data_IF_855292695892
#
_entry.id   IF_855292695892
#
_cell.length_a   1.000
_cell.length_b   1.000
_cell.length_c   1.000
_cell.angle_alpha   90.00
_cell.angle_beta   90.00
_cell.angle_gamma   90.00
#
_symmetry.space_group_name_H-M   'P 1'
#
loop_
_entity.id
_entity.type
_entity.pdbx_description
1 polymer ?
#
# COMPACT_ATOMS: atom_id res chain seq x y z
N UNK A 1 10.96 -17.69 -13.98
CA UNK A 1 10.10 -17.09 -12.87
C UNK A 1 8.65 -16.75 -13.06
N UNK A 2 7.57 -16.94 -12.34
CA UNK A 2 6.29 -16.43 -12.66
C UNK A 2 6.09 -15.00 -12.43
N UNK A 3 5.48 -14.25 -13.00
CA UNK A 3 5.34 -12.65 -12.21
C UNK A 3 3.74 -12.54 -12.80
N UNK A 4 3.07 -11.77 -11.29
CA UNK A 4 1.59 -11.44 -11.47
C UNK A 4 1.53 -10.27 -11.34
N UNK A 5 1.25 -9.67 -12.46
CA UNK A 5 0.95 -8.04 -12.76
C UNK A 5 -0.47 -7.54 -11.74
N UNK A 6 -1.58 -8.52 -11.47
CA UNK A 6 -3.06 -8.16 -10.50
C UNK A 6 -2.34 -7.79 -9.54
N UNK A 7 -2.80 -6.43 -8.67
CA UNK A 7 -2.87 -6.51 -7.11
C UNK A 7 -3.98 -7.16 -6.57
N UNK A 8 -4.91 -7.06 -7.46
CA UNK A 8 -6.26 -7.54 -6.73
C UNK A 8 -6.07 -9.35 -6.24
N UNK A 9 -5.53 -9.95 -7.29
CA UNK A 9 -5.64 -11.37 -7.17
C UNK A 9 -4.41 -11.88 -5.89
N UNK A 10 -3.29 -10.72 -5.98
CA UNK A 10 -2.57 -11.10 -4.73
C UNK A 10 -2.90 -10.50 -3.48
N UNK A 11 -4.31 -9.69 -2.97
CA UNK A 11 -4.70 -9.53 -2.15
C UNK A 11 -5.70 -9.77 -1.66
N UNK A 12 -6.15 -10.82 -2.74
CA UNK A 12 -7.31 -11.63 -2.48
C UNK A 12 -6.87 -12.69 -1.92
N UNK A 13 -5.63 -12.99 -2.10
CA UNK A 13 -5.45 -14.73 -2.19
C UNK A 13 -4.88 -14.40 0.06
N UNK A 14 -4.34 -13.51 0.38
CA UNK A 14 -4.02 -12.70 1.75
C UNK A 14 -5.25 -12.26 2.25
N UNK A 15 -6.32 -11.77 1.53
CA UNK A 15 -7.90 -12.11 1.95
C UNK A 15 -8.04 -13.45 2.59
N UNK A 16 -8.35 -14.33 2.23
CA UNK A 16 -8.90 -15.81 2.13
C UNK A 16 -8.18 -16.12 3.50
N UNK A 17 -6.82 -15.79 3.87
CA UNK A 17 -5.89 -16.28 5.19
C UNK A 17 -6.22 -15.46 6.12
N UNK A 18 -7.44 -15.43 7.48
CA UNK A 18 -7.73 -14.87 8.70
C UNK A 18 -6.42 -14.50 9.19
N UNK A 19 -5.38 -15.03 8.95
CA UNK A 19 -4.24 -14.90 9.88
C UNK A 19 -3.31 -13.76 8.87
N UNK A 20 -3.51 -13.22 8.05
CA UNK A 20 -3.37 -12.39 6.98
C UNK A 20 -3.99 -10.92 6.93
N UNK A 21 -5.74 -11.15 6.87
CA UNK A 21 -6.40 -10.51 6.49
C UNK A 21 -6.79 -9.69 7.21
N UNK A 22 -6.05 -9.31 8.36
CA UNK A 22 -5.99 -8.65 9.52
C UNK A 22 -5.10 -7.20 9.26
N UNK A 23 -4.26 -8.00 8.01
CA UNK A 23 -3.21 -6.56 8.07
C UNK A 23 -3.23 -6.03 6.90
N UNK A 24 -4.94 -6.43 6.11
CA UNK A 24 -4.85 -5.80 4.90
C UNK A 24 -5.81 -4.57 4.80
N UNK A 25 -5.78 -3.64 4.78
CA UNK A 25 -6.43 -2.52 4.33
C UNK A 25 -7.58 -2.56 3.84
N UNK A 26 -8.76 -2.54 4.16
CA UNK A 26 -10.38 -2.51 3.42
C UNK A 26 -9.97 -2.50 2.23
N UNK A 27 -10.23 -3.54 1.15
CA UNK A 27 -10.28 -3.39 -0.30
C UNK A 27 -11.41 -3.88 -1.04
N UNK A 28 -11.87 -3.18 -2.04
CA UNK A 28 -12.82 -3.48 -2.86
C UNK A 28 -12.55 -3.21 -4.38
N UNK A 29 -12.77 -4.07 -5.71
CA UNK A 29 -13.17 -3.66 -7.01
C UNK A 29 -13.80 -2.24 -6.79
N UNK A 30 -13.28 -1.20 -8.10
CA UNK A 30 -14.07 0.58 -7.75
C UNK A 30 -15.44 -0.34 -8.52
N UNK A 31 -16.43 0.22 -7.77
CA UNK A 31 -17.86 0.94 -8.39
C UNK A 31 -18.10 1.74 -7.54
N UNK A 32 -19.12 2.86 -8.15
CA UNK A 32 -19.63 3.93 -7.50
C UNK A 32 -19.98 3.83 -6.35
N UNK A 33 -20.83 2.76 -5.40
CA UNK A 33 -21.59 2.89 -4.60
C UNK A 33 -20.56 2.44 -3.56
N UNK A 34 -19.45 1.10 -4.10
CA UNK A 34 -18.05 1.15 -3.04
C UNK A 34 -16.99 2.19 -2.89
N UNK A 35 -17.06 2.68 -3.51
CA UNK A 35 -16.79 4.08 -3.72
C UNK A 35 -17.48 5.29 -2.56
N UNK A 36 -18.89 5.26 -2.49
CA UNK A 36 -19.79 6.11 -1.62
C UNK A 36 -19.32 5.53 -0.35
N UNK A 37 -19.72 4.26 -0.34
CA UNK A 37 -19.38 3.18 1.19
C UNK A 37 -17.92 3.83 1.41
N UNK A 38 -16.98 3.21 1.06
CA UNK A 38 -15.52 3.27 1.31
C UNK A 38 -15.26 4.70 2.11
N UNK A 39 -15.94 6.28 1.36
CA UNK A 39 -15.70 7.11 1.84
C UNK A 39 -16.36 7.24 2.92
N UNK A 40 -17.84 7.15 3.50
CA UNK A 40 -18.42 7.76 4.16
C UNK A 40 -17.79 6.61 6.02
N UNK A 41 -16.74 5.34 5.57
CA UNK A 41 -16.26 4.32 6.18
C UNK A 41 -14.72 5.46 6.72
N UNK A 42 -13.80 5.74 5.93
CA UNK A 42 -13.17 5.81 5.89
C UNK A 42 -12.34 7.83 5.64
N UNK A 43 -11.74 8.27 6.29
CA UNK A 43 -11.12 9.82 5.91
C UNK A 43 -10.71 10.09 4.35
N UNK A 44 -9.48 9.03 3.92
CA UNK A 44 -9.42 9.08 2.66
C UNK A 44 -9.37 7.39 2.37
N UNK A 45 -9.42 7.45 0.75
CA UNK A 45 -9.28 6.31 0.19
C UNK A 45 -8.08 6.59 -1.08
N UNK A 46 -7.57 5.32 -1.40
CA UNK A 46 -6.70 5.31 -2.64
C UNK A 46 -7.45 4.55 -3.48
N UNK A 47 -8.08 4.97 -4.49
CA UNK A 47 -7.88 4.68 -6.20
C UNK A 47 -7.24 3.92 -7.34
N UNK A 48 -7.09 2.33 -6.92
CA UNK A 48 -5.43 2.50 -7.77
C UNK A 48 -6.35 1.69 -8.87
N UNK A 49 -5.38 1.54 -10.27
CA UNK A 49 -5.35 0.36 -11.23
C UNK A 49 -5.08 -0.64 -10.87
N UNK A 50 -6.17 -1.89 -11.18
CA UNK A 50 -5.71 -3.55 -10.57
C UNK A 50 -4.68 -4.21 -11.26
N UNK A 51 -4.15 -3.59 -12.40
CA UNK A 51 -2.39 -3.62 -13.15
C UNK A 51 -2.15 -2.14 -13.04
N UNK A 52 -0.76 -2.69 -12.51
CA UNK A 52 -0.17 -0.99 -13.26
C UNK A 52 1.42 -0.73 -11.97
N UNK A 53 1.99 0.17 -12.09
CA UNK A 53 3.68 0.11 -11.29
C UNK A 53 3.95 1.66 -11.36
N UNK A 54 4.94 2.22 -10.21
CA UNK A 54 5.43 3.14 -10.11
C UNK A 54 3.99 4.21 -9.99
N UNK A 55 3.47 4.13 -9.10
CA UNK A 55 2.07 5.10 -9.02
C UNK A 55 1.18 5.77 -10.21
N UNK A 56 1.56 5.13 -11.21
CA UNK A 56 0.39 5.70 -12.65
C UNK A 56 -0.47 5.40 -12.04
N UNK A 57 -1.15 6.10 -12.33
CA UNK A 57 -3.27 6.33 -12.21
C UNK A 57 -3.52 6.06 -10.76
N UNK A 58 -2.74 6.35 -10.34
CA UNK A 58 -3.36 5.97 -8.36
C UNK A 58 -3.79 7.64 -8.02
N UNK A 59 -5.10 7.35 -7.33
CA UNK A 59 -6.08 8.29 -7.22
C UNK A 59 -6.03 8.71 -5.47
N UNK A 60 -5.85 9.79 -4.96
CA UNK A 60 -6.02 9.64 -3.61
C UNK A 60 -7.91 10.22 -3.01
N UNK A 61 -8.78 10.18 -2.75
CA UNK A 61 -9.74 10.62 -2.51
C UNK A 61 -10.24 10.61 -1.30
N UNK A 62 -10.73 11.88 -0.72
CA UNK A 62 -10.96 12.57 0.51
C UNK A 62 -12.94 12.94 0.51
N UNK A 63 -13.31 12.63 1.72
CA UNK A 63 -14.26 13.91 1.77
C UNK A 63 -13.88 14.58 2.58
N UNK A 64 -14.33 16.14 1.91
CA UNK A 64 -14.22 17.66 3.01
C UNK A 64 -15.05 17.92 3.01
N UNK A 65 -15.10 18.70 4.12
CA UNK A 65 -16.32 19.86 4.75
C UNK A 65 -17.58 20.05 4.01
N UNK A 66 -16.77 20.72 2.24
CA UNK A 66 -17.67 21.21 1.07
C UNK A 66 -17.18 20.43 0.46
N UNK A 67 -17.83 19.02 0.10
CA UNK A 67 -17.56 18.42 -1.09
C UNK A 67 -16.39 17.03 -0.93
N UNK A 68 -15.63 16.90 -2.09
CA UNK A 68 -14.72 16.16 -2.17
C UNK A 68 -13.33 16.18 -2.90
N UNK A 69 -11.89 16.31 -2.37
CA UNK A 69 -10.81 16.21 -3.22
C UNK A 69 -10.46 15.09 -3.56
N UNK A 70 -10.13 15.12 -5.33
CA UNK A 70 -9.10 13.84 -5.73
C UNK A 70 -8.03 14.13 -6.00
N UNK A 71 -6.77 13.72 -5.44
CA UNK A 71 -5.64 14.40 -5.56
C UNK A 71 -5.02 13.12 -6.35
N UNK A 72 -4.30 13.21 -7.68
CA UNK A 72 -3.51 12.81 -8.78
C UNK A 72 -2.32 13.03 -8.85
N UNK A 73 -0.72 12.68 -8.21
CA UNK A 73 0.36 13.03 -8.62
C UNK A 73 0.10 13.83 -7.45
N UNK A 74 0.43 14.95 -8.16
CA UNK A 74 0.81 16.68 -7.40
C UNK A 74 -0.52 17.20 -7.59
N UNK A 75 -1.67 17.05 -8.36
CA UNK A 75 -2.72 17.90 -8.45
C UNK A 75 -3.94 17.62 -7.85
N UNK A 76 -4.41 18.81 -6.81
CA UNK A 76 -5.98 18.12 -6.24
C UNK A 76 -7.07 18.78 -7.16
N UNK A 77 -7.61 18.26 -7.34
CA UNK A 77 -8.80 18.52 -8.02
C UNK A 77 -10.19 18.35 -7.31
N UNK A 78 -11.54 19.82 -6.70
CA UNK A 78 -12.24 19.45 -5.86
C UNK A 78 -13.42 19.59 -6.47
N UNK A 79 -14.50 18.71 -5.89
CA UNK A 79 -15.56 18.56 -6.56
C UNK A 79 -16.74 18.62 -5.39
N UNK A 80 -17.65 19.45 -5.92
CA UNK A 80 -19.03 20.06 -4.77
C UNK A 80 -19.80 18.95 -4.11
N UNK A 81 -19.88 17.98 -5.48
CA UNK A 81 -20.60 17.00 -5.08
C UNK A 81 -20.35 15.64 -5.21
N UNK A 82 -20.89 14.16 -5.32
CA UNK A 82 -20.59 13.53 -5.07
C UNK A 82 -20.47 12.61 -7.09
N UNK A 83 -21.60 12.91 -7.56
CA UNK A 83 -21.69 12.99 -8.99
C UNK A 83 -20.41 13.68 -9.87
N UNK A 84 -19.85 15.19 -9.56
CA UNK A 84 -19.26 15.46 -10.02
C UNK A 84 -17.54 14.68 -9.99
N UNK A 85 -17.87 14.47 -8.84
CA UNK A 85 -16.34 13.43 -7.96
C UNK A 85 -16.03 12.26 -9.17
N UNK A 86 -17.75 11.45 -9.50
CA UNK A 86 -17.28 10.15 -10.17
C UNK A 86 -16.82 10.45 -11.44
N UNK A 87 -17.60 11.60 -12.25
CA UNK A 87 -17.44 12.03 -13.18
C UNK A 87 -16.12 12.77 -13.39
N UNK A 88 -15.52 12.89 -12.41
CA UNK A 88 -13.49 13.54 -12.27
C UNK A 88 -12.60 12.55 -12.82
N UNK A 89 -13.28 11.60 -11.94
CA UNK A 89 -11.96 10.34 -11.50
C UNK A 89 -12.46 9.27 -12.86
N UNK A 90 -13.34 9.16 -13.72
CA UNK A 90 -13.44 8.89 -15.05
C UNK A 90 -12.65 9.20 -16.01
N UNK A 91 -13.05 10.66 -15.85
CA UNK A 91 -11.95 11.27 -16.77
C UNK A 91 -10.28 11.21 -16.27
N UNK A 92 -10.10 11.30 -15.11
CA UNK A 92 -8.33 10.84 -14.94
C UNK A 92 -8.13 9.48 -14.52
N UNK A 93 -8.71 8.18 -14.72
CA UNK A 93 -8.64 7.24 -15.19
C UNK A 93 -7.72 6.93 -16.40
N UNK A 94 -6.80 5.64 -16.25
CA UNK A 94 -6.67 5.27 -17.57
C UNK A 94 -7.33 4.04 -18.15
N UNK A 95 -7.42 3.65 -18.99
CA UNK A 95 -8.75 2.38 -19.39
C UNK A 95 -7.93 1.20 -18.91
N UNK A 96 -8.38 1.24 -17.93
CA UNK A 96 -8.70 -0.78 -16.93
C UNK A 96 -9.11 -0.41 -15.93
N UNK A 97 -9.37 -2.16 -15.12
CA UNK A 97 -9.91 -1.95 -13.72
C UNK A 97 -9.48 -1.71 -12.86
N UNK A 98 -9.99 -1.29 -11.65
CA UNK A 98 -9.36 -0.01 -10.55
C UNK A 98 -9.92 -0.88 -9.44
N UNK A 99 -9.37 -1.35 -8.01
CA UNK A 99 -9.76 -1.50 -6.78
C UNK A 99 -9.68 0.29 -6.33
N UNK A 100 -10.17 -0.12 -4.92
CA UNK A 100 -10.32 1.09 -3.92
C UNK A 100 -10.07 0.29 -2.79
N UNK A 101 -9.09 1.21 -2.01
CA UNK A 101 -8.43 0.97 -0.73
C UNK A 101 -8.25 1.73 0.50
N UNK A 102 -8.86 1.49 1.45
CA UNK A 102 -8.44 2.35 2.28
C UNK A 102 -7.03 2.64 2.80
N UNK A 103 -7.39 4.62 2.85
CA UNK A 103 -6.57 4.88 3.34
C UNK A 103 -5.97 5.21 4.69
N UNK A 104 -4.55 4.77 4.92
CA UNK A 104 -3.61 4.62 6.40
C UNK A 104 -3.38 5.69 6.42
N UNK A 105 -2.67 6.77 7.79
CA UNK A 105 -2.83 7.74 7.98
C UNK A 105 -1.31 7.34 8.89
N UNK A 106 -0.15 6.95 7.78
CA UNK A 106 1.16 6.61 7.92
C UNK A 106 2.02 7.19 9.08
N UNK A 107 2.44 6.50 10.00
CA UNK A 107 3.42 7.26 10.84
C UNK A 107 4.47 8.17 10.02
N UNK A 108 4.92 9.13 10.70
CA UNK A 108 6.03 9.87 9.91
C UNK A 108 7.28 10.52 10.69
N UNK A 109 8.38 10.36 10.12
CA UNK A 109 9.31 11.32 10.46
C UNK A 109 9.31 12.53 10.01
N UNK A 110 9.63 13.46 11.06
CA UNK A 110 9.32 15.06 10.64
C UNK A 110 8.24 15.28 10.06
N UNK A 111 7.10 14.88 10.26
CA UNK A 111 5.56 14.81 9.75
C UNK A 111 5.53 14.72 7.93
N UNK A 112 6.29 13.92 7.44
CA UNK A 112 6.25 12.69 6.19
C UNK A 112 6.56 11.66 6.20
N UNK A 113 5.92 10.58 5.90
CA UNK A 113 5.24 9.55 5.91
C UNK A 113 6.26 8.43 5.55
N UNK A 114 6.25 7.30 6.16
CA UNK A 114 7.38 5.94 6.02
C UNK A 114 6.71 4.79 5.67
N UNK A 115 6.63 4.55 4.70
CA UNK A 115 6.71 3.00 4.74
C UNK A 115 7.76 2.10 4.50
N UNK A 116 7.58 0.74 4.78
CA UNK A 116 8.89 -0.25 4.20
C UNK A 116 8.67 -1.51 3.36
N UNK A 117 9.81 -1.30 2.97
CA UNK A 117 9.87 -2.44 1.55
C UNK A 117 10.57 -3.87 2.43
N UNK A 118 9.62 -4.64 2.32
CA UNK A 118 10.93 -5.86 2.16
C UNK A 118 10.99 -6.86 1.20
N UNK A 119 12.05 -6.86 0.58
CA UNK A 119 12.42 -7.60 -0.28
C UNK A 119 12.56 -9.65 0.23
N UNK A 120 11.94 -10.04 -0.59
CA UNK A 120 12.32 -11.49 -0.22
C UNK A 120 13.01 -12.48 -1.80
N UNK A 121 13.38 -13.71 -1.80
CA UNK A 121 14.09 -14.30 -2.92
C UNK A 121 14.19 -15.54 -2.84
N UNK A 122 13.60 -16.36 -3.69
CA UNK A 122 13.66 -17.76 -3.23
C UNK A 122 14.90 -18.56 -4.06
N UNK A 123 15.35 -19.29 -3.14
CA UNK A 123 17.10 -19.87 -3.62
C UNK A 123 16.32 -21.21 -3.50
N UNK A 124 16.31 -22.13 -4.40
CA UNK A 124 15.95 -23.71 -4.95
C UNK A 124 14.63 -23.63 -3.65
N UNK A 125 14.40 -24.06 -2.63
CA UNK A 125 13.49 -23.91 -1.96
C UNK A 125 12.87 -23.30 -0.97
N UNK A 126 14.43 -23.00 -0.34
CA UNK A 126 14.22 -21.79 0.83
C UNK A 126 13.89 -20.28 0.16
N UNK A 127 13.38 -19.44 1.21
CA UNK A 127 12.81 -18.39 0.80
C UNK A 127 13.80 -17.18 1.68
N UNK A 128 14.76 -16.58 1.04
CA UNK A 128 15.34 -15.27 1.75
C UNK A 128 15.64 -13.73 2.08
N UNK A 129 15.40 -13.14 2.86
CA UNK A 129 15.10 -12.16 3.03
C UNK A 129 16.73 -11.31 2.52
N UNK A 130 16.45 -10.47 1.14
CA UNK A 130 17.14 -9.49 1.39
C UNK A 130 17.64 -8.10 1.10
N UNK A 131 15.99 -7.70 1.42
CA UNK A 131 16.67 -6.35 2.06
C UNK A 131 14.77 -5.97 2.96
N UNK A 132 15.14 -5.44 4.21
CA UNK A 132 14.15 -4.45 4.77
C UNK A 132 14.69 -3.10 5.00
N UNK A 133 14.15 -2.41 3.77
CA UNK A 133 14.62 -0.77 4.26
C UNK A 133 13.54 0.38 4.25
N UNK A 134 13.40 1.19 4.49
CA UNK A 134 12.22 2.27 4.90
C UNK A 134 12.33 3.24 3.55
N UNK A 135 11.15 3.81 2.95
CA UNK A 135 11.19 4.77 1.95
C UNK A 135 10.55 6.13 2.66
N UNK A 136 11.80 7.13 3.25
CA UNK A 136 11.18 8.41 3.71
C UNK A 136 10.61 9.29 2.52
N UNK A 137 9.28 9.67 2.60
CA UNK A 137 8.71 10.00 1.75
C UNK A 137 9.59 11.59 1.41
N UNK A 138 9.29 12.44 0.14
CA UNK A 138 9.87 14.11 -0.27
C UNK A 138 8.73 14.94 0.71
N UNK A 139 9.50 15.82 1.27
CA UNK A 139 8.44 17.16 1.81
C UNK A 139 7.64 17.54 0.64
N UNK A 140 6.33 17.50 1.44
CA UNK A 140 5.13 17.73 0.63
C UNK A 140 3.92 16.86 -0.32
N UNK A 141 4.81 15.86 -0.36
CA UNK A 141 4.04 14.00 -0.95
C UNK A 141 3.36 13.33 0.45
N UNK A 142 2.21 13.24 -0.33
CA UNK A 142 0.92 12.23 0.49
C UNK A 142 1.26 10.81 0.72
N UNK A 143 1.86 10.49 -0.49
CA UNK A 143 1.77 9.06 -1.22
C UNK A 143 3.72 8.70 -0.66
N UNK A 144 4.61 7.84 -0.46
CA UNK A 144 5.78 7.37 -0.21
C UNK A 144 6.67 6.53 -1.48
N UNK A 145 5.84 7.10 -2.64
CA UNK A 145 6.42 6.49 -3.63
C UNK A 145 7.38 6.48 -4.05
N UNK A 146 8.84 5.84 -3.81
CA UNK A 146 10.10 5.99 -3.94
C UNK A 146 10.68 6.06 -5.41
N UNK A 147 9.75 6.26 -6.75
CA UNK A 147 9.94 6.48 -7.75
C UNK A 147 9.96 8.17 -7.76
N UNK A 148 9.42 8.39 -6.33
CA UNK A 148 9.31 10.46 -6.81
C UNK A 148 10.45 11.14 -6.19
N UNK A 149 11.47 10.19 -5.71
CA UNK A 149 12.90 10.48 -5.46
C UNK A 149 13.16 10.73 -3.07
N UNK A 150 11.95 9.73 -2.56
CA UNK A 150 12.23 9.50 -1.55
C UNK A 150 13.41 9.04 -0.72
N UNK A 151 13.93 9.12 0.60
CA UNK A 151 15.19 8.67 1.01
C UNK A 151 15.24 7.10 1.30
N UNK A 152 16.11 6.41 0.96
CA UNK A 152 16.18 4.92 1.71
C UNK A 152 16.93 5.16 2.64
N UNK A 153 16.11 4.58 4.00
CA UNK A 153 17.01 4.24 5.45
C UNK A 153 16.77 2.55 5.42
N UNK A 154 17.72 2.38 6.55
CA UNK A 154 17.83 0.91 7.12
C UNK A 154 16.16 1.02 7.71
N UNK A 155 15.64 0.13 7.72
CA UNK A 155 14.31 -0.42 7.99
C UNK A 155 14.32 -0.59 9.72
N UNK A 156 15.33 -0.93 10.62
CA UNK A 156 15.93 -0.65 11.67
C UNK A 156 15.89 0.85 11.94
N UNK A 157 16.31 1.51 11.39
CA UNK A 157 16.99 2.98 11.71
C UNK A 157 15.76 3.83 11.91
N UNK A 158 14.44 3.69 10.48
CA UNK A 158 13.63 4.43 10.41
C UNK A 158 12.88 3.99 11.80
N UNK A 159 12.65 2.98 12.18
CA UNK A 159 11.61 2.41 13.16
C UNK A 159 12.25 2.79 14.46
N UNK A 160 13.36 3.37 14.46
CA UNK A 160 13.58 3.69 15.57
C UNK A 160 13.62 5.22 15.92
N UNK A 161 13.50 6.45 14.71
CA UNK A 161 13.13 7.47 14.43
C UNK A 161 12.10 7.59 14.78
N UNK A 162 10.90 6.55 14.87
CA UNK A 162 9.47 6.88 15.14
C UNK A 162 9.25 6.89 16.49
N UNK A 163 9.42 5.57 16.88
CA UNK A 163 9.28 4.74 17.94
C UNK A 163 10.47 4.13 19.29
N UNK A 164 10.18 4.20 20.52
CA UNK A 164 10.95 3.87 21.17
C UNK A 164 11.61 2.60 20.64
N UNK A 165 13.13 2.49 21.65
CA UNK A 165 13.55 1.33 21.01
C UNK A 165 13.53 -0.15 20.83
N UNK A 166 12.60 -0.41 22.50
CA UNK A 166 11.80 -1.80 22.49
C UNK A 166 11.02 -2.03 21.36
N UNK A 167 10.00 -0.93 21.24
CA UNK A 167 8.96 -0.70 20.11
C UNK A 167 9.31 -0.86 18.37
N UNK A 168 10.38 -0.06 18.38
CA UNK A 168 10.98 -0.12 17.18
C UNK A 168 11.63 -1.94 16.73
N UNK A 169 12.27 -2.42 17.74
CA UNK A 169 12.74 -4.10 17.82
C UNK A 169 11.18 -4.84 17.39
N UNK A 170 10.55 -4.99 18.49
CA UNK A 170 8.87 -5.38 18.01
C UNK A 170 8.03 -5.50 16.48
N UNK A 171 8.39 -4.08 16.26
CA UNK A 171 7.92 -3.69 14.81
C UNK A 171 8.48 -4.65 14.03
N UNK A 172 9.70 -4.48 13.87
CA UNK A 172 10.62 -4.88 12.84
C UNK A 172 10.38 -7.01 12.87
N UNK A 173 10.66 -6.89 14.18
CA UNK A 173 9.90 -8.38 14.38
C UNK A 173 8.62 -8.98 13.62
N UNK A 174 7.35 -7.91 14.03
CA UNK A 174 6.05 -8.17 13.55
C UNK A 174 6.02 -8.06 11.95
N UNK A 175 7.06 -7.39 11.38
CA UNK A 175 7.18 -6.89 9.75
C UNK A 175 7.85 -8.35 8.97
N UNK A 176 8.66 -9.28 9.47
CA UNK A 176 9.62 -9.91 9.23
C UNK A 176 8.61 -11.12 9.39
N UNK A 177 7.98 -11.95 11.05
CA UNK A 177 6.66 -12.86 10.87
C UNK A 177 5.85 -12.70 9.80
N UNK A 178 5.15 -11.67 9.56
CA UNK A 178 4.14 -11.08 9.03
C UNK A 178 4.52 -11.32 7.67
N UNK A 179 5.68 -11.31 7.23
CA UNK A 179 6.23 -11.87 5.70
C UNK A 179 6.40 -13.14 5.25
N UNK A 180 7.09 -13.95 6.71
CA UNK A 180 7.30 -15.11 6.49
C UNK A 180 6.03 -15.91 6.42
N UNK A 181 4.66 -15.30 7.16
CA UNK A 181 3.57 -15.80 7.00
C UNK A 181 2.75 -15.86 5.44
N UNK A 182 3.08 -15.01 5.08
CA UNK A 182 2.64 -14.79 3.80
C UNK A 182 2.80 -15.54 2.71
N UNK A 183 3.80 -15.52 2.40
CA UNK A 183 4.94 -16.60 1.59
C UNK A 183 4.11 -17.39 1.37
N UNK A 184 3.94 -18.63 2.06
CA UNK A 184 3.18 -20.12 1.81
C UNK A 184 1.65 -19.61 1.13
N UNK A 185 1.23 -18.82 1.87
CA UNK A 185 -0.30 -18.11 1.04
C UNK A 185 -0.10 -17.78 -0.35
N UNK A 186 1.04 -17.24 -0.52
CA UNK A 186 0.87 -16.56 -1.73
C UNK A 186 1.84 -17.45 -2.96
N UNK A 187 3.04 -18.11 -2.19
CA UNK A 187 3.18 -19.72 -3.48
C UNK A 187 2.37 -20.32 -3.55
N UNK A 188 1.53 -21.34 -2.67
CA UNK A 188 0.14 -21.90 -2.88
C UNK A 188 -0.70 -21.26 -4.07
N UNK A 189 -0.96 -20.03 -3.69
CA UNK A 189 -1.80 -19.50 -4.95
C UNK A 189 -1.93 -19.38 -6.41
N UNK A 190 0.07 -18.88 -6.41
CA UNK A 190 0.61 -18.86 -7.28
C UNK A 190 1.66 -19.64 -7.85
N UNK A 191 1.74 -21.06 -8.10
CA UNK A 191 3.30 -21.74 -7.85
C UNK A 191 4.38 -21.26 -9.66
N UNK A 192 5.25 -20.92 -8.97
CA UNK A 192 6.35 -20.85 -9.91
C UNK A 192 6.70 -19.11 -9.47
N UNK A 193 6.14 -18.69 -8.64
CA UNK A 193 6.51 -17.14 -8.01
C UNK A 193 8.29 -17.29 -7.11
N UNK A 194 9.46 -16.53 -7.45
CA UNK A 194 10.35 -16.54 -7.00
C UNK A 194 10.75 -15.85 -6.22
N UNK A 195 10.67 -14.51 -6.10
CA UNK A 195 10.53 -12.92 -5.77
C UNK A 195 9.12 -12.23 -5.19
N UNK A 196 9.38 -12.00 -4.03
CA UNK A 196 8.28 -11.04 -4.02
C UNK A 196 8.73 -9.70 -2.92
N UNK A 197 8.00 -8.82 -3.04
CA UNK A 197 8.62 -7.20 -2.44
C UNK A 197 7.28 -6.92 -2.05
N UNK A 198 7.38 -6.97 -0.43
CA UNK A 198 6.25 -6.23 0.26
C UNK A 198 6.14 -4.69 1.10
N UNK A 199 5.03 -4.01 0.57
CA UNK A 199 5.02 -2.31 0.77
C UNK A 199 4.33 -2.61 2.33
N UNK A 200 4.88 -2.18 3.33
CA UNK A 200 4.20 -2.39 4.45
C UNK A 200 3.91 -0.49 5.16
N UNK A 201 2.96 -0.57 5.41
CA UNK A 201 3.03 0.84 6.59
C UNK A 201 2.61 0.90 7.89
N UNK A 202 3.05 1.53 8.81
CA UNK A 202 2.75 1.43 10.10
C UNK A 202 1.34 2.66 9.85
N UNK A 203 0.50 2.60 10.61
CA UNK A 203 0.01 3.60 11.18
C UNK A 203 0.13 4.48 12.49
N UNK A 204 -0.40 5.58 12.86
CA UNK A 204 0.19 6.77 13.78
C UNK A 204 0.57 5.83 15.35
N UNK A 205 -0.67 4.54 15.29
CA UNK A 205 -0.60 3.71 16.76
C UNK A 205 0.34 2.86 16.79
N UNK A 206 1.19 2.08 15.44
CA UNK A 206 2.07 1.41 15.02
C UNK A 206 1.41 -0.02 14.68
N UNK A 207 0.34 0.18 14.47
CA UNK A 207 -0.41 -0.91 13.44
C UNK A 207 0.28 -1.00 12.65
N UNK A 208 0.57 -2.14 12.11
CA UNK A 208 1.28 -3.04 10.81
C UNK A 208 0.11 -3.41 9.84
N UNK A 209 0.43 -2.54 8.29
CA UNK A 209 -0.50 -2.94 7.22
C UNK A 209 0.46 -3.05 6.01
N UNK A 210 -0.36 -4.21 5.53
CA UNK A 210 0.34 -4.40 4.05
C UNK A 210 -0.71 -3.56 2.78
N UNK A 211 0.31 -2.70 2.41
CA UNK A 211 0.06 -1.83 1.53
C UNK A 211 -0.41 -2.71 0.15
N UNK A 212 0.79 -3.20 -0.15
CA UNK A 212 0.93 -3.99 -1.20
C UNK A 212 2.18 -4.51 -1.37
N UNK A 213 2.01 -5.66 -2.31
CA UNK A 213 2.81 -6.98 -2.55
C UNK A 213 3.17 -7.42 -3.93
N UNK A 214 4.49 -7.23 -4.43
CA UNK A 214 4.53 -7.52 -5.56
C UNK A 214 5.47 -8.86 -6.00
N UNK A 215 5.38 -9.41 -7.19
CA UNK A 215 6.27 -10.45 -7.41
C UNK A 215 7.22 -9.99 -8.45
N UNK A 216 7.78 -8.61 -8.63
CA UNK A 216 8.71 -8.40 -9.71
C UNK A 216 9.29 -7.09 -8.63
N UNK A 217 9.74 -7.13 -7.42
CA UNK A 217 10.15 -6.28 -6.67
C UNK A 217 11.66 -5.73 -7.60
N UNK A 218 11.63 -4.16 -7.87
CA UNK A 218 12.87 -3.23 -8.17
C UNK A 218 13.24 -3.59 -6.63
#
# INVERSE_FOLDING_TARGET
MRQLASKWLKTKALLHDPHTAVYIPETCLYSEDQLRMMLRRHAFVFIKPVKGGGGIGVMRVAKERRGYACTRMEHTHRFSHFRALVFGIHKLRIQRPYLIQQGIQLASIQGRPVDYRVKVVKEGQTWDFRAVVARHARPGLVITNLCKGGTLLKGTEALRMIYPRRLAIQKRREIIQLTQRCIPVLERRFPGIGQLGFDYGLDQSGRVWILEVNTRPQ
#
